data_IF_511206571001
#
_entry.id   IF_511206571001
#
_cell.length_a   1.000
_cell.length_b   1.000
_cell.length_c   1.000
_cell.angle_alpha   90.00
_cell.angle_beta   90.00
_cell.angle_gamma   90.00
#
_symmetry.space_group_name_H-M   'P 1'
#
loop_
_entity.id
_entity.type
_entity.pdbx_description
1 polymer ?
#
# COMPACT_ATOMS: atom_id res chain seq x y z
N UNK A 1 19.17 29.67 -62.61
CA UNK A 1 18.38 28.54 -61.43
C UNK A 1 19.11 27.61 -61.05
N UNK A 2 19.67 27.76 -60.31
CA UNK A 2 21.26 26.70 -59.03
C UNK A 2 20.20 25.22 -58.63
N UNK A 3 20.90 24.24 -59.64
CA UNK A 3 21.24 23.23 -58.31
C UNK A 3 22.29 23.19 -57.49
N UNK A 4 22.31 22.33 -56.37
CA UNK A 4 23.43 22.30 -55.88
C UNK A 4 23.31 20.29 -55.60
N UNK A 5 24.58 19.79 -55.84
CA UNK A 5 24.89 18.03 -56.26
C UNK A 5 24.85 17.76 -55.13
N UNK A 6 24.38 16.22 -55.03
CA UNK A 6 24.41 15.30 -53.64
C UNK A 6 25.74 15.32 -52.93
N UNK A 7 25.43 15.27 -51.74
CA UNK A 7 26.56 14.73 -50.93
C UNK A 7 26.31 13.17 -50.53
N UNK A 8 27.20 12.24 -50.68
CA UNK A 8 27.29 10.88 -50.73
C UNK A 8 28.18 10.54 -48.71
N UNK A 9 27.11 10.67 -47.92
CA UNK A 9 27.70 9.98 -46.56
C UNK A 9 28.29 8.56 -46.62
N UNK A 10 29.18 7.94 -46.24
CA UNK A 10 29.81 6.51 -46.32
C UNK A 10 29.27 6.40 -44.95
N UNK A 11 29.32 4.68 -44.86
CA UNK A 11 28.84 4.05 -43.91
C UNK A 11 30.15 4.38 -43.49
N UNK A 12 29.75 4.04 -41.83
CA UNK A 12 31.27 3.79 -40.23
C UNK A 12 31.28 2.26 -40.38
N UNK A 13 32.71 1.56 -40.14
CA UNK A 13 32.49 0.31 -39.74
C UNK A 13 31.79 -0.69 -38.81
N UNK A 14 31.67 -1.48 -38.65
CA UNK A 14 31.26 -2.59 -37.67
C UNK A 14 32.36 -3.17 -36.75
N UNK A 15 32.42 -2.38 -35.79
CA UNK A 15 33.21 -3.07 -34.38
C UNK A 15 32.60 -4.94 -33.77
N UNK A 16 33.60 -5.39 -34.15
CA UNK A 16 33.92 -7.23 -33.16
C UNK A 16 34.49 -7.03 -32.07
N UNK A 17 34.48 -8.41 -31.48
CA UNK A 17 34.68 -7.90 -30.23
C UNK A 17 36.22 -8.52 -29.59
N UNK A 18 36.57 -7.68 -28.83
CA UNK A 18 37.65 -8.93 -27.49
C UNK A 18 37.85 -7.86 -26.44
N UNK A 19 38.76 -8.62 -25.69
CA UNK A 19 38.44 -9.43 -24.46
C UNK A 19 38.41 -9.76 -23.55
N UNK A 20 37.99 -9.87 -22.27
CA UNK A 20 37.85 -10.13 -20.97
C UNK A 20 39.05 -9.65 -20.22
N UNK A 21 38.82 -8.77 -19.70
CA UNK A 21 39.23 -8.45 -18.08
C UNK A 21 38.30 -8.41 -16.98
N UNK A 22 39.76 -9.36 -16.41
CA UNK A 22 39.16 -9.72 -14.99
C UNK A 22 38.33 -9.04 -13.71
N UNK A 23 37.66 -9.04 -13.25
CA UNK A 23 37.05 -8.29 -12.64
C UNK A 23 37.78 -8.19 -11.02
N UNK A 24 38.03 -6.98 -9.86
CA UNK A 24 38.72 -7.17 -8.75
C UNK A 24 37.92 -8.23 -7.97
N UNK A 25 38.77 -9.07 -7.11
CA UNK A 25 38.31 -10.15 -6.07
C UNK A 25 37.62 -9.38 -4.94
N UNK A 26 36.48 -9.31 -4.52
CA UNK A 26 35.90 -8.69 -3.36
C UNK A 26 36.22 -9.75 -2.27
N UNK A 27 37.56 -9.44 -1.11
CA UNK A 27 37.53 -10.79 -0.38
C UNK A 27 36.20 -9.88 0.91
N UNK A 28 35.31 -10.75 1.91
CA UNK A 28 34.48 -10.46 2.77
C UNK A 28 34.80 -10.11 3.89
N UNK A 29 34.45 -8.61 3.89
CA UNK A 29 35.86 -7.54 5.25
C UNK A 29 34.27 -7.92 6.34
N UNK A 30 34.65 -8.75 7.49
CA UNK A 30 34.02 -9.27 8.63
C UNK A 30 34.28 -8.18 9.48
N UNK A 31 32.72 -7.69 9.85
CA UNK A 31 33.03 -6.85 10.79
C UNK A 31 32.66 -7.11 12.07
N UNK A 32 33.67 -7.13 13.40
CA UNK A 32 33.09 -7.17 14.42
C UNK A 32 32.44 -6.09 15.17
N UNK A 33 31.30 -6.96 15.95
CA UNK A 33 30.90 -5.94 16.17
C UNK A 33 31.12 -5.65 18.32
N UNK A 34 31.88 -4.54 18.24
CA UNK A 34 32.05 -4.02 19.76
C UNK A 34 30.80 -3.62 20.48
N UNK A 35 30.22 -4.39 21.23
CA UNK A 35 29.58 -3.68 22.50
C UNK A 35 30.17 -2.71 23.16
N UNK A 36 29.79 -1.53 23.21
CA UNK A 36 30.05 -0.46 23.99
C UNK A 36 28.76 -0.67 25.24
N UNK A 37 29.26 -0.86 26.41
CA UNK A 37 29.02 -1.12 27.36
C UNK A 37 28.22 0.25 28.54
N UNK A 38 26.81 0.61 28.36
CA UNK A 38 26.53 1.39 28.94
C UNK A 38 25.85 0.82 30.57
N UNK A 39 26.56 1.84 31.17
CA UNK A 39 26.35 1.63 32.84
C UNK A 39 25.06 1.73 33.51
N UNK A 40 24.65 0.75 34.04
CA UNK A 40 23.40 0.49 35.12
C UNK A 40 23.08 -0.33 36.05
N UNK A 41 23.16 0.10 36.91
CA UNK A 41 22.95 -1.19 38.68
C UNK A 41 22.48 -2.43 38.11
N UNK A 42 22.89 -3.21 38.33
CA UNK A 42 22.54 -4.80 38.65
C UNK A 42 21.97 -4.82 39.76
N UNK A 43 20.60 -5.16 40.51
CA UNK A 43 21.06 -6.18 41.60
C UNK A 43 21.01 -7.21 41.61
N UNK A 44 21.94 -8.05 42.29
CA UNK A 44 22.23 -9.46 42.47
C UNK A 44 21.16 -10.23 43.42
N UNK A 45 20.10 -11.04 42.73
CA UNK A 45 20.05 -11.50 44.14
C UNK A 45 20.84 -13.24 44.16
N UNK A 46 21.29 -14.01 45.13
CA UNK A 46 22.40 -14.94 45.70
C UNK A 46 21.42 -16.43 44.78
N UNK A 47 21.34 -17.03 44.11
CA UNK A 47 21.26 -18.37 43.40
C UNK A 47 22.66 -19.54 44.20
N UNK A 48 21.87 -20.35 44.81
CA UNK A 48 22.59 -21.16 45.75
C UNK A 48 23.49 -22.45 45.07
N UNK A 49 24.60 -22.51 45.17
CA UNK A 49 25.17 -23.74 44.66
C UNK A 49 25.53 -25.50 45.25
N UNK A 50 24.97 -26.12 44.59
CA UNK A 50 24.92 -27.59 44.91
C UNK A 50 25.10 -28.24 43.40
N UNK A 51 26.36 -29.09 43.64
CA UNK A 51 26.55 -29.80 42.33
C UNK A 51 26.12 -30.89 42.41
N UNK A 52 25.45 -31.17 41.46
CA UNK A 52 24.61 -32.84 40.78
C UNK A 52 25.46 -33.78 40.21
N UNK A 53 25.61 -35.01 41.12
CA UNK A 53 26.52 -35.98 40.93
C UNK A 53 25.90 -36.59 39.29
N UNK A 54 26.96 -37.84 38.71
CA UNK A 54 27.02 -38.39 37.64
C UNK A 54 25.79 -39.52 37.84
N UNK A 55 24.61 -39.82 36.97
CA UNK A 55 23.54 -40.54 37.16
C UNK A 55 24.35 -42.18 35.81
N UNK A 56 24.51 -43.19 36.68
CA UNK A 56 24.40 -44.61 36.26
C UNK A 56 23.30 -45.31 34.61
N UNK A 57 24.08 -45.62 34.06
CA UNK A 57 23.26 -45.86 32.88
C UNK A 57 22.76 -47.45 33.23
N UNK A 58 21.52 -47.53 33.44
CA UNK A 58 20.73 -49.27 33.67
C UNK A 58 19.47 -49.15 33.08
N UNK A 59 19.81 -49.95 32.08
CA UNK A 59 18.11 -50.43 31.14
C UNK A 59 16.87 -50.91 32.06
N UNK A 60 15.90 -50.88 31.29
CA UNK A 60 14.71 -50.95 31.22
C UNK A 60 13.38 -51.23 30.46
N UNK A 61 12.79 -51.63 30.21
CA UNK A 61 12.12 -51.96 28.57
C UNK A 61 11.16 -51.14 28.67
N UNK A 62 10.83 -50.99 26.95
CA UNK A 62 9.85 -49.48 26.61
C UNK A 62 8.27 -50.13 26.76
N UNK A 63 7.45 -48.98 27.46
CA UNK A 63 6.02 -49.01 27.24
C UNK A 63 5.52 -48.04 25.81
N UNK A 64 5.17 -47.96 24.86
CA UNK A 64 4.12 -47.04 23.95
C UNK A 64 3.53 -46.45 24.29
N UNK A 65 3.79 -45.31 24.88
CA UNK A 65 2.52 -44.16 25.38
C UNK A 65 2.71 -43.06 23.63
N UNK A 66 1.96 -42.97 22.83
CA UNK A 66 2.00 -41.85 21.71
C UNK A 66 2.14 -40.62 22.31
N UNK A 67 2.67 -39.66 21.70
CA UNK A 67 2.72 -38.39 22.23
C UNK A 67 2.13 -37.63 22.03
N UNK A 68 1.63 -36.69 23.22
CA UNK A 68 0.47 -36.20 23.41
C UNK A 68 0.87 -34.63 22.38
N UNK A 69 0.65 -34.93 21.22
CA UNK A 69 1.11 -33.85 20.42
C UNK A 69 -0.08 -32.73 20.52
N UNK A 70 -1.01 -32.59 20.94
CA UNK A 70 -1.57 -31.68 21.10
C UNK A 70 -1.53 -30.32 22.58
N UNK A 71 -0.48 -31.39 23.75
CA UNK A 71 -0.03 -30.56 24.36
C UNK A 71 1.23 -29.77 24.09
N UNK A 72 2.48 -30.43 23.31
CA UNK A 72 3.53 -29.15 22.61
C UNK A 72 2.68 -27.94 21.52
N UNK A 73 1.69 -28.72 20.73
CA UNK A 73 0.96 -27.06 20.04
C UNK A 73 0.25 -26.00 21.23
N UNK A 74 -0.26 -26.59 22.34
CA UNK A 74 -0.77 -25.70 22.79
C UNK A 74 0.08 -24.77 23.80
N UNK A 75 1.20 -25.58 24.47
CA UNK A 75 2.43 -25.02 24.87
C UNK A 75 2.89 -24.17 24.09
N UNK A 76 3.77 -24.13 22.75
CA UNK A 76 3.85 -23.54 21.70
C UNK A 76 2.78 -22.39 22.04
N UNK A 77 1.20 -22.27 21.75
CA UNK A 77 0.50 -21.63 21.55
C UNK A 77 0.39 -20.34 22.73
N UNK A 78 0.44 -21.26 23.98
CA UNK A 78 0.59 -20.09 25.04
C UNK A 78 2.34 -19.42 25.14
N UNK A 79 3.18 -19.86 24.94
CA UNK A 79 4.12 -19.58 24.57
C UNK A 79 4.73 -18.21 23.08
N UNK A 80 3.18 -18.75 22.01
CA UNK A 80 3.30 -17.52 21.00
C UNK A 80 2.15 -16.49 21.81
N UNK A 81 1.36 -16.94 22.82
CA UNK A 81 0.51 -15.92 23.21
C UNK A 81 1.09 -14.64 24.61
N UNK A 82 2.14 -15.61 24.79
CA UNK A 82 2.86 -15.21 25.85
C UNK A 82 4.65 -14.18 25.26
N UNK A 83 4.64 -14.60 23.91
CA UNK A 83 5.13 -13.42 22.87
C UNK A 83 4.50 -12.69 22.37
N UNK A 84 3.73 -13.20 22.05
CA UNK A 84 2.60 -12.06 21.89
C UNK A 84 2.31 -10.57 22.83
N UNK A 85 3.13 -10.25 22.39
CA UNK A 85 3.28 -8.78 22.41
C UNK A 85 2.33 -7.91 23.10
N UNK A 86 2.29 -8.08 24.71
CA UNK A 86 2.28 -6.52 25.15
C UNK A 86 3.00 -5.83 23.78
N UNK A 87 2.45 -4.76 23.25
CA UNK A 87 2.61 -3.96 22.53
C UNK A 87 3.87 -3.13 23.48
N UNK A 88 4.81 -3.30 23.38
CA UNK A 88 6.17 -2.18 23.88
C UNK A 88 5.22 -1.07 24.49
N UNK A 89 4.13 -1.15 25.15
CA UNK A 89 3.70 0.00 25.33
C UNK A 89 4.61 1.22 25.72
N UNK A 90 4.61 1.73 24.59
CA UNK A 90 4.86 2.99 23.91
C UNK A 90 4.28 4.06 25.23
N UNK A 91 4.88 4.53 25.94
CA UNK A 91 4.55 5.31 26.71
C UNK A 91 3.50 6.36 25.62
N UNK A 92 2.13 6.44 25.63
CA UNK A 92 2.21 7.07 24.39
C UNK A 92 1.76 8.47 24.92
N UNK A 93 2.70 9.21 25.32
CA UNK A 93 2.60 10.68 25.64
C UNK A 93 2.52 11.30 24.01
N UNK A 94 2.38 10.77 22.87
CA UNK A 94 1.21 11.65 21.46
C UNK A 94 0.75 9.93 21.22
N UNK A 95 -0.34 10.42 20.31
CA UNK A 95 -0.64 9.18 19.35
C UNK A 95 -0.43 8.65 18.85
N UNK A 96 0.75 9.60 17.57
CA UNK A 96 1.49 9.46 16.49
C UNK A 96 3.23 9.11 16.86
N UNK A 97 3.75 9.10 16.01
CA UNK A 97 5.30 8.39 16.12
C UNK A 97 6.13 9.30 16.07
N UNK A 98 6.94 9.80 16.95
CA UNK A 98 8.10 10.55 17.29
C UNK A 98 9.40 10.08 16.78
N UNK A 99 10.02 10.45 15.33
CA UNK A 99 11.47 9.94 14.94
C UNK A 99 12.72 11.13 15.34
N UNK A 100 13.73 10.07 16.11
CA UNK A 100 15.47 10.90 16.38
C UNK A 100 15.61 10.89 14.92
N UNK A 101 16.72 11.78 15.16
CA UNK A 101 17.56 12.28 13.91
C UNK A 101 18.23 11.39 13.29
N UNK A 102 18.79 9.73 13.94
CA UNK A 102 19.26 9.09 13.02
C UNK A 102 18.41 8.18 12.07
N UNK A 103 16.99 7.92 13.17
CA UNK A 103 15.90 7.09 12.60
C UNK A 103 15.61 8.33 11.45
N UNK A 104 15.35 9.27 11.34
CA UNK A 104 14.87 9.91 10.23
C UNK A 104 15.82 9.77 8.97
N UNK A 105 17.11 9.64 8.78
CA UNK A 105 17.94 9.56 8.25
C UNK A 105 17.77 8.15 7.41
N UNK A 106 17.55 7.40 8.27
CA UNK A 106 17.18 5.63 7.75
C UNK A 106 15.78 5.71 7.10
N UNK A 107 15.00 6.09 7.48
CA UNK A 107 13.78 6.00 7.60
C UNK A 107 13.95 6.50 5.71
N UNK A 108 14.71 8.07 5.95
CA UNK A 108 14.66 8.61 4.82
C UNK A 108 14.88 7.51 3.08
N UNK A 109 16.32 7.25 3.66
CA UNK A 109 16.93 5.85 2.93
C UNK A 109 15.64 5.00 2.35
N UNK A 110 14.81 4.80 3.20
CA UNK A 110 14.54 3.10 3.30
C UNK A 110 13.07 3.75 2.04
N UNK A 111 12.62 5.12 2.42
CA UNK A 111 11.66 5.69 1.51
C UNK A 111 12.15 5.55 -0.12
N UNK A 112 13.07 5.97 0.31
CA UNK A 112 13.79 6.38 -0.89
C UNK A 112 14.37 5.01 -2.35
N UNK A 113 14.16 4.12 -1.50
CA UNK A 113 14.00 3.06 -2.07
C UNK A 113 12.80 2.00 -1.98
N UNK A 114 12.11 2.41 -1.25
CA UNK A 114 10.51 1.67 -1.56
C UNK A 114 9.68 2.78 -2.52
N UNK A 115 10.69 3.96 -3.36
CA UNK A 115 9.49 4.47 -4.17
C UNK A 115 9.08 3.39 -5.33
N UNK A 116 7.91 3.59 -5.48
CA UNK A 116 7.32 2.71 -6.19
C UNK A 116 7.61 2.65 -8.00
N UNK A 117 8.06 1.60 -8.60
CA UNK A 117 8.32 2.17 -9.94
C UNK A 117 6.82 2.39 -11.04
N UNK A 118 7.61 3.14 -12.32
CA UNK A 118 6.36 3.86 -13.12
C UNK A 118 5.46 2.87 -13.72
N UNK A 119 6.01 1.39 -13.83
CA UNK A 119 4.92 0.01 -14.23
C UNK A 119 3.87 -0.08 -13.43
N UNK A 120 4.18 0.27 -12.05
CA UNK A 120 3.61 -0.55 -11.17
C UNK A 120 2.64 0.73 -10.71
N UNK A 121 2.75 1.90 -10.62
CA UNK A 121 2.23 3.67 -10.93
C UNK A 121 1.38 3.47 -11.86
N UNK A 122 1.33 3.04 -12.70
CA UNK A 122 0.32 3.04 -13.84
C UNK A 122 -0.70 1.59 -13.98
N UNK A 123 0.08 0.79 -13.24
CA UNK A 123 -1.21 -0.86 -13.27
C UNK A 123 -2.20 -0.25 -12.05
N UNK A 124 -1.73 0.55 -11.03
CA UNK A 124 -2.55 1.20 -10.22
C UNK A 124 -3.07 2.27 -10.47
N UNK A 125 -3.06 2.17 -11.66
CA UNK A 125 -4.24 4.16 -11.85
C UNK A 125 -3.48 5.83 -11.79
N UNK A 126 -2.11 5.84 -11.43
CA UNK A 126 -1.17 7.07 -11.60
C UNK A 126 -1.37 7.48 -12.81
N UNK A 127 -1.64 8.71 -12.89
CA UNK A 127 -0.90 9.29 -13.75
C UNK A 127 0.84 9.64 -14.55
N UNK A 128 1.59 9.14 -15.02
CA UNK A 128 2.75 8.93 -14.82
C UNK A 128 3.03 9.65 -15.71
N UNK A 129 3.00 10.42 -16.64
CA UNK A 129 3.19 11.07 -17.46
C UNK A 129 1.92 11.69 -18.84
N UNK A 130 2.28 13.01 -19.37
CA UNK A 130 1.25 13.45 -20.26
C UNK A 130 1.43 12.45 -21.71
N UNK A 131 0.80 11.49 -21.35
CA UNK A 131 0.19 10.53 -22.45
C UNK A 131 -1.54 10.78 -23.02
N UNK A 132 -1.32 10.65 -24.67
CA UNK A 132 -2.94 10.73 -25.48
C UNK A 132 -3.86 9.66 -24.65
N UNK A 133 -5.06 10.73 -24.62
CA UNK A 133 -6.07 9.88 -23.62
C UNK A 133 -6.39 8.57 -23.31
N UNK A 134 -5.72 7.91 -22.35
CA UNK A 134 -6.51 6.81 -21.80
C UNK A 134 -8.01 6.71 -21.97
N UNK A 135 -8.54 6.31 -23.03
CA UNK A 135 -9.92 6.55 -23.48
C UNK A 135 -10.81 5.79 -22.03
N UNK A 136 -9.94 5.07 -21.42
CA UNK A 136 -10.57 4.28 -20.26
C UNK A 136 -10.84 4.98 -18.93
N UNK A 137 -10.38 5.95 -18.74
CA UNK A 137 -9.83 6.41 -17.29
C UNK A 137 -10.41 8.47 -17.82
N UNK A 138 -11.68 8.48 -17.14
CA UNK A 138 -11.76 9.96 -17.08
C UNK A 138 -11.26 10.74 -15.90
N UNK A 139 -10.56 11.23 -15.68
CA UNK A 139 -9.74 12.37 -15.05
C UNK A 139 -10.25 12.94 -14.02
N UNK A 140 -10.28 13.65 -12.83
CA UNK A 140 -11.13 14.05 -11.98
C UNK A 140 -10.71 15.63 -13.06
N UNK A 141 -9.64 16.00 -13.15
CA UNK A 141 -9.67 16.74 -14.23
C UNK A 141 -8.79 16.81 -15.50
N UNK A 142 -8.99 17.40 -16.62
CA UNK A 142 -8.74 17.81 -18.21
C UNK A 142 -7.13 17.07 -18.03
N UNK A 143 -6.35 16.19 -18.75
CA UNK A 143 -5.41 15.92 -18.44
C UNK A 143 -4.36 16.97 -18.89
N UNK A 144 -4.68 17.78 -20.12
CA UNK A 144 -4.17 19.01 -20.72
C UNK A 144 -3.77 20.03 -18.94
N UNK A 145 -4.34 19.49 -18.20
CA UNK A 145 -3.78 20.38 -16.97
C UNK A 145 -3.36 20.01 -15.40
N UNK A 146 -2.90 18.37 -16.01
CA UNK A 146 -1.80 17.73 -15.17
C UNK A 146 -0.89 18.46 -15.22
N UNK A 147 0.14 19.19 -14.34
CA UNK A 147 1.74 19.46 -13.96
C UNK A 147 2.69 18.73 -13.14
N UNK A 148 3.45 18.94 -14.00
CA UNK A 148 4.75 18.03 -13.16
C UNK A 148 5.52 18.24 -11.80
N UNK A 149 5.67 18.06 -10.70
CA UNK A 149 6.15 18.84 -9.71
C UNK A 149 7.29 19.88 -10.21
N UNK A 150 7.61 20.95 -9.82
CA UNK A 150 8.73 21.25 -9.63
C UNK A 150 10.00 20.92 -9.47
N UNK A 151 10.85 20.91 -10.94
CA UNK A 151 12.30 20.43 -10.69
C UNK A 151 13.13 21.12 -9.17
N UNK A 152 13.46 20.04 -8.86
CA UNK A 152 14.42 20.45 -7.66
C UNK A 152 15.70 21.07 -8.05
N UNK A 153 15.80 22.68 -6.67
CA UNK A 153 16.85 23.92 -7.44
C UNK A 153 17.46 23.58 -5.88
N UNK A 154 18.72 23.74 -6.56
CA UNK A 154 19.73 23.61 -5.38
C UNK A 154 19.85 25.00 -4.39
N UNK A 155 19.08 25.21 -3.51
CA UNK A 155 19.30 26.48 -2.66
C UNK A 155 18.02 26.80 -2.22
N UNK A 156 17.10 26.57 -2.80
CA UNK A 156 15.30 26.90 -2.49
C UNK A 156 15.29 26.62 -1.08
N UNK A 157 16.09 25.73 -0.09
CA UNK A 157 16.16 25.24 1.48
C UNK A 157 14.98 24.74 2.03
N UNK A 158 13.50 24.93 1.36
CA UNK A 158 12.08 25.09 1.99
C UNK A 158 11.45 23.36 1.50
N UNK A 159 11.70 23.10 0.62
CA UNK A 159 11.74 21.79 0.68
C UNK A 159 11.62 20.76 1.19
N UNK A 160 10.83 19.78 1.70
CA UNK A 160 10.92 18.53 2.32
C UNK A 160 11.46 17.81 1.87
N UNK A 161 12.35 16.70 2.78
CA UNK A 161 12.38 15.40 1.80
C UNK A 161 11.51 14.17 1.44
N UNK A 162 10.05 13.95 2.70
CA UNK A 162 9.55 13.28 2.70
C UNK A 162 7.82 13.71 2.91
N UNK A 163 6.82 13.65 2.25
CA UNK A 163 5.68 14.36 2.34
C UNK A 163 4.82 13.25 2.75
N UNK A 164 3.58 13.44 3.61
CA UNK A 164 2.60 12.82 3.91
C UNK A 164 1.45 13.54 2.90
N UNK A 165 0.82 12.78 2.19
CA UNK A 165 -0.69 13.54 1.44
C UNK A 165 -1.72 13.07 1.41
N UNK A 166 -2.68 13.95 2.06
CA UNK A 166 -4.40 13.54 2.04
C UNK A 166 -5.54 14.11 1.63
N UNK A 167 -6.42 14.11 0.98
CA UNK A 167 -7.49 14.83 0.29
C UNK A 167 -8.42 14.33 0.73
N UNK A 168 -9.97 15.41 0.91
CA UNK A 168 -10.66 14.69 0.76
C UNK A 168 -11.82 15.52 -1.15
N UNK A 169 -12.36 14.75 -1.18
CA UNK A 169 -13.21 15.44 -2.38
C UNK A 169 -14.95 15.22 -2.32
N UNK A 170 -15.03 15.71 -2.93
CA UNK A 170 -16.71 15.90 -3.36
C UNK A 170 -17.20 15.94 -4.70
N UNK A 171 -18.61 15.29 -4.93
CA UNK A 171 -18.79 14.97 -6.10
C UNK A 171 -19.45 16.02 -7.15
N UNK A 172 -19.10 16.55 -8.40
CA UNK A 172 -19.36 17.51 -9.33
C UNK A 172 -20.30 16.69 -10.24
N UNK A 173 -20.57 17.59 -11.64
CA UNK A 173 -21.44 16.95 -12.69
C UNK A 173 -20.52 16.09 -13.03
N UNK A 174 -21.32 14.94 -13.80
CA UNK A 174 -20.85 14.14 -14.66
C UNK A 174 -20.11 12.65 -13.91
N UNK A 175 -20.20 12.63 -12.82
CA UNK A 175 -19.72 11.87 -11.77
C UNK A 175 -17.88 12.24 -12.17
N UNK A 176 -17.75 13.48 -12.13
CA UNK A 176 -16.30 13.29 -11.57
C UNK A 176 -16.21 13.78 -9.77
N UNK A 177 -15.28 13.50 -9.44
CA UNK A 177 -14.69 14.54 -8.54
C UNK A 177 -13.86 15.86 -8.24
N UNK A 178 -13.79 16.81 -7.23
CA UNK A 178 -13.38 17.62 -6.97
C UNK A 178 -12.84 17.92 -5.69
N UNK A 179 -11.47 18.18 -5.46
CA UNK A 179 -11.09 18.64 -4.50
C UNK A 179 -11.85 19.37 -3.09
N UNK A 180 -11.51 18.85 -2.37
CA UNK A 180 -12.54 19.82 -1.22
C UNK A 180 -11.55 20.57 0.07
N UNK A 181 -10.94 19.34 0.70
CA UNK A 181 -9.75 19.17 1.54
C UNK A 181 -8.32 18.92 1.46
N UNK A 182 -7.47 19.63 1.27
CA UNK A 182 -6.12 18.85 1.82
C UNK A 182 -5.19 19.24 2.55
N UNK A 183 -4.32 18.14 3.37
CA UNK A 183 -3.82 17.63 4.09
C UNK A 183 -2.65 17.61 3.83
N UNK A 184 -1.35 17.79 4.24
CA UNK A 184 0.08 17.61 3.90
C UNK A 184 1.39 17.87 5.22
N UNK A 185 1.86 16.89 5.88
CA UNK A 185 2.32 16.52 6.47
C UNK A 185 3.94 15.94 6.46
N UNK A 186 4.95 16.48 6.59
CA UNK A 186 6.42 16.31 6.62
C UNK A 186 6.87 15.01 7.47
N UNK A 187 6.95 14.02 6.61
CA UNK A 187 6.82 12.57 6.97
C UNK A 187 7.88 12.61 8.41
N UNK A 188 9.05 13.28 8.59
CA UNK A 188 10.35 13.20 9.16
C UNK A 188 9.98 13.58 10.08
N UNK A 189 9.37 15.04 10.28
CA UNK A 189 9.42 15.52 11.54
C UNK A 189 8.29 15.51 12.55
N UNK A 190 7.02 15.09 11.54
CA UNK A 190 5.84 15.53 12.04
C UNK A 190 4.65 16.58 11.93
N UNK A 191 5.50 17.92 11.18
CA UNK A 191 5.39 19.20 11.14
C UNK A 191 3.62 18.91 9.63
N UNK A 192 3.03 19.89 10.14
CA UNK A 192 1.94 20.06 9.64
C UNK A 192 2.42 21.28 8.61
N UNK A 193 2.33 21.02 7.52
CA UNK A 193 2.48 21.83 6.24
C UNK A 193 1.60 22.78 5.30
N UNK A 194 0.61 21.66 5.57
CA UNK A 194 -0.89 22.18 4.69
C UNK A 194 -2.29 21.93 5.69
N UNK A 195 -2.95 22.17 5.98
CA UNK A 195 -4.26 21.90 6.32
C UNK A 195 -5.39 22.90 5.86
N UNK A 196 -5.80 22.64 5.54
CA UNK A 196 -6.89 23.98 4.08
C UNK A 196 -8.31 23.15 3.58
N UNK A 197 -8.74 23.57 3.64
CA UNK A 197 -10.23 23.91 2.89
C UNK A 197 -10.27 24.28 1.56
N UNK A 198 -10.45 23.72 0.66
CA UNK A 198 -10.27 23.85 -0.82
C UNK A 198 -11.55 24.34 -1.59
N UNK A 199 -11.78 25.45 -2.01
CA UNK A 199 -13.30 25.59 -2.44
C UNK A 199 -13.17 25.08 -3.96
N UNK A 200 -13.92 23.75 -4.38
CA UNK A 200 -14.27 23.37 -5.31
C UNK A 200 -14.61 24.71 -6.75
N UNK A 201 -14.50 24.04 -7.42
CA UNK A 201 -14.67 25.05 -8.75
C UNK A 201 -15.67 25.25 -9.76
N UNK A 202 -15.95 23.56 -9.80
CA UNK A 202 -17.50 23.31 -10.55
C UNK A 202 -18.51 23.34 -9.00
N UNK A 203 -19.63 23.48 -9.71
CA UNK A 203 -20.81 22.85 -8.76
C UNK A 203 -21.13 21.99 -8.22
N UNK A 204 -20.86 21.58 -6.94
CA UNK A 204 -21.11 20.66 -6.13
C UNK A 204 -22.39 19.81 -6.07
N UNK A 205 -22.68 18.90 -6.62
CA UNK A 205 -23.87 17.94 -6.12
C UNK A 205 -23.64 17.05 -5.45
N UNK A 206 -22.92 16.33 -4.66
CA UNK A 206 -22.73 16.06 -3.31
C UNK A 206 -21.99 15.79 -2.23
N UNK A 207 -21.73 16.27 -1.16
CA UNK A 207 -20.94 16.40 -0.54
C UNK A 207 -20.02 15.56 -0.31
N UNK A 208 -20.47 14.05 -0.14
CA UNK A 208 -20.09 12.79 0.61
C UNK A 208 -19.72 13.06 1.66
N UNK A 209 -20.23 13.70 2.71
CA UNK A 209 -19.60 14.26 3.88
C UNK A 209 -19.38 12.88 5.32
N UNK A 210 -20.20 11.62 5.00
CA UNK A 210 -20.06 10.47 5.59
C UNK A 210 -18.45 9.79 5.67
N UNK A 211 -17.71 10.47 4.60
CA UNK A 211 -16.41 9.97 3.91
C UNK A 211 -15.40 11.20 3.89
N UNK A 212 -15.92 12.54 2.95
CA UNK A 212 -15.10 13.51 2.55
C UNK A 212 -14.99 14.41 4.68
N UNK A 213 -15.56 14.10 5.28
CA UNK A 213 -16.03 15.13 6.30
C UNK A 213 -16.27 16.77 6.24
N UNK A 214 -16.30 16.65 5.04
CA UNK A 214 -16.87 18.32 4.37
C UNK A 214 -18.06 18.48 4.42
N UNK A 215 -18.93 19.27 4.81
CA UNK A 215 -19.99 20.01 4.84
C UNK A 215 -19.84 21.35 3.87
N UNK A 216 -21.55 21.57 2.94
CA UNK A 216 -21.33 22.98 2.26
C UNK A 216 -21.46 23.83 3.83
N UNK A 217 -22.07 24.03 4.81
CA UNK A 217 -22.30 24.86 5.56
C UNK A 217 -20.55 25.28 6.27
N UNK A 218 -19.62 24.42 6.26
CA UNK A 218 -18.37 24.29 6.75
C UNK A 218 -17.58 24.94 5.59
N UNK A 219 -17.22 24.62 4.54
CA UNK A 219 -16.99 25.12 3.12
C UNK A 219 -17.29 26.39 3.59
N UNK A 220 -18.60 27.43 3.51
CA UNK A 220 -18.99 28.19 2.90
C UNK A 220 -18.39 29.43 4.41
N UNK A 221 -18.44 28.64 5.46
CA UNK A 221 -18.33 29.14 6.72
C UNK A 221 -16.45 30.08 5.92
N UNK A 222 -15.70 28.72 6.15
CA UNK A 222 -14.28 28.55 5.40
C UNK A 222 -13.45 30.11 4.45
N UNK A 223 -14.52 29.87 3.45
CA UNK A 223 -14.96 30.69 2.01
C UNK A 223 -15.58 32.30 2.77
N UNK A 224 -15.93 32.15 3.66
CA UNK A 224 -16.45 34.02 4.16
C UNK A 224 -15.48 33.99 4.92
N UNK A 225 -14.94 33.72 5.85
CA UNK A 225 -13.66 33.79 6.80
C UNK A 225 -12.29 34.09 6.42
N UNK A 226 -11.96 33.70 4.57
CA UNK A 226 -10.93 33.76 3.99
C UNK A 226 -9.62 32.53 4.16
N UNK A 227 -10.57 31.59 5.00
CA UNK A 227 -9.69 30.00 5.30
C UNK A 227 -9.39 28.95 4.40
N UNK A 228 -9.99 29.37 3.45
CA UNK A 228 -10.47 28.13 2.62
C UNK A 228 -9.51 28.81 0.62
N UNK A 229 -8.81 28.03 0.29
CA UNK A 229 -7.82 28.30 -0.60
C UNK A 229 -9.23 27.79 -1.73
N UNK A 230 -9.23 28.97 -3.46
CA UNK A 230 -9.44 28.84 -4.48
C UNK A 230 -9.00 28.17 -5.18
N UNK A 231 -9.78 26.59 -5.67
CA UNK A 231 -9.68 25.30 -6.53
C UNK A 231 -8.64 24.73 -6.04
N UNK A 232 -8.58 23.74 -6.88
CA UNK A 232 -7.39 22.72 -6.73
C UNK A 232 -5.52 23.33 -7.37
N UNK A 233 -5.95 23.96 -8.48
CA UNK A 233 -4.66 24.91 -8.70
C UNK A 233 -4.11 25.97 -7.57
N UNK A 234 -4.74 26.57 -6.51
CA UNK A 234 -4.12 27.22 -5.46
C UNK A 234 -3.57 26.42 -4.58
N UNK A 235 -4.08 25.56 -4.42
CA UNK A 235 -4.14 24.13 -3.22
C UNK A 235 -2.57 23.37 -4.00
N UNK A 236 -2.57 22.86 -5.06
CA UNK A 236 -1.37 22.40 -5.85
C UNK A 236 -0.53 23.64 -5.62
N UNK A 237 -0.54 25.05 -6.12
CA UNK A 237 0.55 26.08 -5.83
C UNK A 237 1.30 26.09 -4.29
N UNK A 238 0.42 25.99 -3.97
CA UNK A 238 0.96 25.96 -1.64
C UNK A 238 1.83 24.45 -2.01
N UNK A 239 1.35 23.45 -2.46
CA UNK A 239 2.00 22.47 -2.01
C UNK A 239 3.49 22.23 -2.57
N UNK A 240 3.81 22.66 -3.65
CA UNK A 240 4.75 23.46 -4.54
C UNK A 240 6.29 24.09 -3.96
N UNK A 241 5.57 24.50 -2.48
CA UNK A 241 6.69 25.39 -0.98
C UNK A 241 6.90 23.87 -0.92
N UNK A 242 6.59 23.18 -0.37
CA UNK A 242 7.23 21.69 0.25
C UNK A 242 7.72 21.04 -0.72
N UNK A 243 7.36 20.66 -1.77
CA UNK A 243 7.05 19.53 -2.75
C UNK A 243 7.89 20.07 -4.36
N UNK A 244 9.51 19.12 -4.56
CA UNK A 244 9.46 19.12 -6.11
C UNK A 244 9.55 17.53 -6.27
N UNK A 245 10.42 17.70 -7.10
CA UNK A 245 11.00 16.32 -8.12
C UNK A 245 11.79 14.96 -7.04
N UNK A 246 12.49 15.59 -6.28
CA UNK A 246 13.26 14.86 -5.33
C UNK A 246 12.85 14.82 -3.71
N UNK A 247 11.63 15.38 -3.33
CA UNK A 247 10.84 15.05 -2.22
C UNK A 247 10.08 13.48 -2.37
N UNK A 248 10.06 12.45 -1.50
CA UNK A 248 9.46 11.45 -1.71
C UNK A 248 7.58 12.00 -1.55
N UNK A 249 6.90 12.02 -1.83
CA UNK A 249 5.59 11.49 -1.92
C UNK A 249 4.47 10.68 -1.19
N UNK A 250 4.09 10.54 -0.38
CA UNK A 250 3.40 9.44 0.78
C UNK A 250 2.25 9.84 0.59
N UNK A 251 1.46 8.52 0.66
CA UNK A 251 -0.23 8.36 0.75
C UNK A 251 -0.96 6.63 0.77
N UNK A 252 -1.95 6.99 0.81
CA UNK A 252 -2.63 5.36 0.83
C UNK A 252 -4.05 5.99 -0.08
N UNK A 253 -3.54 4.78 -1.34
CA UNK A 253 -4.43 4.93 -2.47
C UNK A 253 -4.23 6.52 -3.06
N UNK A 254 -2.90 7.21 -2.88
CA UNK A 254 -2.69 8.53 -3.53
C UNK A 254 -2.68 8.95 -4.91
N UNK A 255 -2.81 7.76 -5.77
CA UNK A 255 -3.46 8.32 -7.07
C UNK A 255 -4.98 9.38 -7.48
N UNK A 256 -5.91 8.84 -6.11
CA UNK A 256 -6.99 9.79 -5.90
C UNK A 256 -7.37 11.28 -5.65
N UNK A 257 -5.47 11.64 -5.07
CA UNK A 257 -5.11 12.65 -4.68
C UNK A 257 -4.11 13.35 -5.61
N UNK A 258 -3.33 12.85 -6.20
CA UNK A 258 -3.09 13.40 -7.20
C UNK A 258 -3.40 13.81 -8.63
N UNK A 259 -4.80 12.80 -8.71
CA UNK A 259 -5.96 13.09 -9.93
C UNK A 259 -6.53 14.47 -9.54
N UNK A 260 -7.53 14.54 -8.45
CA UNK A 260 -7.91 15.96 -8.09
C UNK A 260 -7.32 17.21 -7.72
N UNK A 261 -5.48 16.79 -7.71
CA UNK A 261 -4.60 18.26 -7.79
C UNK A 261 -4.07 18.02 -8.96
N UNK A 262 -3.99 16.99 -10.00
CA UNK A 262 -3.61 17.17 -10.91
C UNK A 262 -1.88 17.23 -11.21
N UNK A 263 -1.40 16.44 -10.54
CA UNK A 263 -0.15 16.23 -10.16
C UNK A 263 0.60 15.09 -10.64
N UNK A 264 1.76 15.13 -11.25
CA UNK A 264 2.52 14.12 -11.95
C UNK A 264 3.79 14.31 -10.96
N UNK A 265 4.44 13.05 -10.51
CA UNK A 265 5.44 13.16 -9.44
C UNK A 265 5.87 11.71 -9.58
N UNK A 266 7.49 11.83 -9.58
CA UNK A 266 8.20 10.92 -10.22
C UNK A 266 8.58 9.78 -8.89
N UNK A 267 8.37 10.47 -7.31
CA UNK A 267 9.03 9.55 -6.24
C UNK A 267 7.32 9.26 -5.36
N UNK A 268 7.09 7.98 -5.69
CA UNK A 268 5.91 7.86 -4.49
C UNK A 268 6.16 6.76 -4.26
N UNK A 269 5.82 6.62 -2.56
CA UNK A 269 5.25 5.64 -1.93
C UNK A 269 4.05 5.78 -1.87
N UNK A 270 3.33 4.81 -2.09
CA UNK A 270 2.06 4.39 -1.36
C UNK A 270 1.84 2.80 -0.85
N UNK A 271 1.09 3.14 0.65
CA UNK A 271 1.17 2.06 1.42
C UNK A 271 -0.17 1.42 1.46
N UNK A 272 -0.86 1.45 0.29
CA UNK A 272 -1.95 0.32 -0.05
C UNK A 272 -1.18 -0.45 -1.25
N UNK A 273 0.18 -0.12 -1.87
CA UNK A 273 0.42 -0.45 -3.03
C UNK A 273 2.03 -1.47 -2.52
N UNK A 274 2.22 -0.54 -1.14
CA UNK A 274 3.64 -1.11 -0.63
C UNK A 274 3.02 -2.54 -0.13
N UNK A 275 1.75 -2.78 0.61
CA UNK A 275 1.12 -3.81 1.76
C UNK A 275 0.68 -4.80 0.94
N UNK A 276 -0.09 -4.19 -0.53
CA UNK A 276 0.23 -5.57 -1.53
C UNK A 276 1.19 -6.23 -2.37
N UNK A 277 2.33 -5.86 -2.20
CA UNK A 277 3.39 -5.40 -2.31
C UNK A 277 3.93 -6.68 -1.96
N UNK A 278 4.13 -6.51 -0.37
CA UNK A 278 4.40 -7.58 0.20
C UNK A 278 3.25 -8.90 0.64
N UNK A 279 2.59 -8.62 0.53
CA UNK A 279 1.36 -9.89 0.26
C UNK A 279 1.78 -10.73 -1.25
N UNK A 280 1.49 -10.03 -2.10
CA UNK A 280 1.42 -10.57 -3.86
C UNK A 280 2.83 -10.29 -4.02
N UNK A 281 3.58 -10.93 -3.77
CA UNK A 281 5.34 -10.57 -4.00
C UNK A 281 5.52 -11.29 -4.98
N UNK A 282 5.19 -12.19 -5.34
CA UNK A 282 5.15 -12.93 -6.89
C UNK A 282 4.70 -12.22 -7.96
N UNK A 283 4.03 -11.11 -8.15
CA UNK A 283 3.50 -10.21 -9.25
C UNK A 283 4.89 -9.58 -9.76
N UNK A 284 4.98 -9.39 -10.99
CA UNK A 284 5.32 -8.59 -11.61
C UNK A 284 4.72 -7.19 -11.79
N UNK A 285 5.76 -5.88 -11.57
CA UNK A 285 5.56 -5.02 -11.23
C UNK A 285 4.44 -4.14 -12.57
N UNK A 286 4.31 -4.71 -13.58
CA UNK A 286 3.19 -4.12 -14.88
C UNK A 286 1.87 -4.61 -14.66
N UNK A 287 1.32 -5.69 -13.62
CA UNK A 287 0.33 -6.66 -13.11
C UNK A 287 0.00 -5.76 -12.10
N UNK A 288 -1.38 -5.66 -12.24
CA UNK A 288 -2.64 -4.93 -11.10
C UNK A 288 -2.69 -6.00 -10.03
N UNK A 289 -2.50 -5.60 -8.85
CA UNK A 289 -2.92 -5.95 -7.54
C UNK A 289 -3.95 -6.73 -7.63
N UNK A 290 -4.38 -7.68 -7.23
CA UNK A 290 -5.48 -7.86 -7.25
C UNK A 290 -6.69 -7.26 -6.14
N UNK A 291 -6.23 -6.83 -4.64
CA UNK A 291 -6.30 -6.68 -3.76
C UNK A 291 -5.31 -5.43 -2.67
N UNK A 292 -6.34 -4.77 -2.58
CA UNK A 292 -5.64 -3.58 -1.01
C UNK A 292 -6.64 -3.65 0.00
N UNK A 293 -5.29 -3.24 1.02
CA UNK A 293 -5.97 -3.39 2.21
C UNK A 293 -6.64 -1.78 2.39
N UNK A 294 -7.49 -1.60 3.17
CA UNK A 294 -8.01 0.01 3.40
C UNK A 294 -7.25 0.40 4.31
N UNK A 295 -6.78 1.84 4.79
CA UNK A 295 -6.21 2.52 5.92
C UNK A 295 -6.34 1.83 7.38
N UNK A 296 -8.03 1.95 7.23
CA UNK A 296 -8.62 1.35 8.61
C UNK A 296 -8.41 0.20 9.11
N UNK A 297 -8.01 -0.75 7.94
CA UNK A 297 -7.56 -2.04 8.40
C UNK A 297 -6.34 -2.21 8.47
N UNK A 298 -5.21 -1.63 8.23
CA UNK A 298 -3.83 -1.66 7.96
C UNK A 298 -3.77 -0.74 9.46
N UNK A 299 -4.40 0.43 9.93
CA UNK A 299 -3.80 1.35 11.56
C UNK A 299 -4.24 0.08 12.28
N UNK A 300 -5.31 -0.69 12.56
CA UNK A 300 -6.04 -1.36 13.23
C UNK A 300 -5.03 -2.59 13.83
N UNK A 301 -4.49 -3.57 12.65
CA UNK A 301 -3.94 -4.73 12.29
C UNK A 301 -2.04 -4.31 12.63
N UNK A 302 -1.89 -3.20 12.24
CA UNK A 302 0.07 -3.18 12.57
C UNK A 302 0.47 -1.82 13.58
N UNK A 303 -0.82 -0.80 13.38
CA UNK A 303 -0.62 0.12 14.50
C UNK A 303 -1.39 0.46 15.88
N UNK A 304 -2.78 -1.22 15.67
CA UNK A 304 -3.10 -1.21 17.12
C UNK A 304 -3.71 -0.12 17.87
N UNK A 305 -4.93 0.84 16.56
CA UNK A 305 -5.81 1.68 16.72
C UNK A 305 -6.72 1.99 15.38
N UNK A 306 -7.68 2.18 16.34
CA UNK A 306 -8.77 2.57 14.85
C UNK A 306 -8.74 4.02 14.69
N UNK A 307 -9.04 4.47 13.34
CA UNK A 307 -9.17 5.37 12.64
C UNK A 307 -10.74 6.02 12.07
N UNK A 308 -11.23 7.08 11.81
CA UNK A 308 -12.20 7.30 10.84
C UNK A 308 -13.46 6.74 11.65
N UNK A 309 -13.42 7.08 12.98
CA UNK A 309 -14.42 6.44 14.25
C UNK A 309 -15.59 7.23 14.31
N UNK A 310 -16.91 6.88 14.78
CA UNK A 310 -18.22 7.87 14.25
C UNK A 310 -18.46 8.23 13.34
N UNK A 311 -19.42 9.13 12.78
CA UNK A 311 -20.64 9.16 11.95
C UNK A 311 -19.63 10.96 11.29
N UNK A 312 -19.08 11.53 11.80
CA UNK A 312 -18.61 12.51 11.45
C UNK A 312 -18.10 12.85 9.84
N UNK A 313 -17.76 12.13 9.41
CA UNK A 313 -16.76 11.57 8.13
C UNK A 313 -15.29 11.27 8.44
N UNK A 314 -14.60 11.46 7.08
CA UNK A 314 -13.15 10.84 7.70
C UNK A 314 -12.59 12.57 7.78
N UNK A 315 -11.43 12.41 8.32
CA UNK A 315 -10.30 13.36 8.92
C UNK A 315 -9.29 13.27 7.75
N UNK A 316 -9.09 14.55 6.71
CA UNK A 316 -7.68 14.10 6.28
C UNK A 316 -6.37 14.41 6.95
N UNK A 317 -6.61 14.99 8.41
CA UNK A 317 -5.64 14.77 9.30
C UNK A 317 -5.18 13.58 10.16
N UNK A 318 -6.15 12.71 10.37
CA UNK A 318 -6.24 11.78 10.85
C UNK A 318 -5.88 10.99 9.58
N UNK A 319 -5.82 10.55 8.66
CA UNK A 319 -5.64 9.46 7.35
C UNK A 319 -4.35 9.72 7.15
N UNK A 320 -3.64 11.19 7.14
CA UNK A 320 -2.49 11.50 7.43
C UNK A 320 -1.55 10.91 7.86
N UNK A 321 -1.71 11.28 9.09
CA UNK A 321 -1.14 10.53 10.06
C UNK A 321 -1.14 9.13 10.34
N UNK A 322 -2.10 8.60 10.29
CA UNK A 322 -2.34 7.41 9.92
C UNK A 322 -1.36 6.76 9.10
N UNK A 323 -1.56 7.01 8.01
CA UNK A 323 -0.31 6.44 6.50
C UNK A 323 0.97 6.54 7.62
N UNK A 324 1.15 8.11 8.00
CA UNK A 324 2.70 8.34 8.10
C UNK A 324 2.98 7.15 9.96
N UNK A 325 1.84 6.86 10.22
CA UNK A 325 2.05 6.12 11.45
C UNK A 325 2.58 4.37 10.79
N UNK A 326 1.64 3.84 9.90
CA UNK A 326 1.72 2.44 9.04
C UNK A 326 3.20 2.45 8.66
N UNK A 327 3.67 3.18 7.79
CA UNK A 327 5.06 3.59 7.14
C UNK A 327 6.19 3.21 8.10
N UNK A 328 6.14 4.09 9.41
CA UNK A 328 6.90 4.25 10.49
C UNK A 328 6.78 2.80 11.51
N UNK A 329 5.46 1.85 11.80
CA UNK A 329 5.36 0.69 12.36
C UNK A 329 6.27 0.02 10.82
N UNK A 330 5.64 -0.32 9.61
CA UNK A 330 6.83 -1.23 9.32
C UNK A 330 8.15 -0.74 8.94
N UNK A 331 8.51 0.19 8.75
CA UNK A 331 10.53 0.65 9.34
C UNK A 331 10.48 0.13 10.30
N UNK A 332 10.09 -0.01 11.61
CA UNK A 332 10.65 0.15 12.84
C UNK A 332 10.47 -1.59 12.91
N UNK A 333 9.77 -2.34 12.85
CA UNK A 333 8.74 -3.76 12.59
C UNK A 333 9.26 -4.62 11.60
N UNK A 334 10.73 -4.75 11.27
CA UNK A 334 10.27 -5.62 10.17
C UNK A 334 9.90 -7.16 9.70
N UNK A 335 10.74 -7.59 11.11
CA UNK A 335 10.46 -9.15 11.39
C UNK A 335 8.84 -9.47 10.89
N UNK A 336 7.85 -8.65 12.31
CA UNK A 336 6.50 -8.41 12.68
C UNK A 336 5.70 -8.24 10.74
N UNK A 337 6.81 -7.23 10.05
CA UNK A 337 6.04 -6.68 8.53
C UNK A 337 6.29 -8.69 7.92
N UNK A 338 7.39 -8.84 7.88
CA UNK A 338 7.31 -10.34 7.15
C UNK A 338 6.50 -10.84 8.03
N UNK A 339 6.11 -11.63 9.28
CA UNK A 339 5.26 -12.54 9.32
C UNK A 339 3.72 -11.72 9.10
N UNK A 340 3.40 -10.58 8.91
CA UNK A 340 2.24 -10.57 8.95
C UNK A 340 1.93 -10.45 7.51
N UNK A 341 2.91 -10.52 6.47
CA UNK A 341 2.78 -10.35 4.99
C UNK A 341 2.52 -11.66 4.43
N UNK A 342 3.31 -12.68 5.31
CA UNK A 342 3.83 -13.96 4.78
C UNK A 342 2.24 -14.70 4.96
N UNK A 343 1.63 -14.12 6.68
CA UNK A 343 0.36 -15.02 7.17
C UNK A 343 -0.73 -14.36 5.95
N UNK A 344 -0.99 -13.30 5.72
CA UNK A 344 -1.88 -12.53 5.07
C UNK A 344 -2.25 -13.06 3.53
N UNK A 345 -0.86 -13.74 2.60
CA UNK A 345 -0.47 -14.28 1.97
C UNK A 345 -1.10 -15.51 2.02
N UNK A 346 -0.84 -16.24 2.82
CA UNK A 346 -1.17 -17.45 2.80
C UNK A 346 -3.12 -17.45 2.61
N UNK A 347 -3.68 -16.43 3.66
CA UNK A 347 -5.13 -16.03 3.86
C UNK A 347 -5.69 -15.52 2.05
N UNK A 348 -5.01 -14.90 1.58
CA UNK A 348 -5.23 -14.50 0.09
C UNK A 348 -5.30 -16.12 -0.69
N UNK A 349 -4.11 -16.70 -1.05
CA UNK A 349 -4.45 -18.17 -1.13
C UNK A 349 -5.46 -19.30 -1.01
N UNK A 350 -5.58 -19.27 0.23
CA UNK A 350 -7.25 -19.77 0.41
C UNK A 350 -8.21 -19.28 0.06
N UNK A 351 -8.46 -17.76 0.31
CA UNK A 351 -9.05 -17.17 -0.40
C UNK A 351 -9.59 -17.53 -2.06
N UNK A 352 -8.27 -17.56 -2.93
CA UNK A 352 -8.51 -17.80 -4.10
C UNK A 352 -8.66 -18.73 -5.01
N UNK A 353 -8.11 -20.38 -3.68
CA UNK A 353 -8.65 -21.62 -3.79
C UNK A 353 -9.82 -21.65 -3.58
N UNK A 354 -11.19 -20.66 -2.68
CA UNK A 354 -12.57 -20.86 -2.55
C UNK A 354 -13.09 -20.26 -3.80
N UNK A 355 -12.36 -19.25 -4.35
CA UNK A 355 -13.31 -18.89 -5.10
C UNK A 355 -13.17 -19.75 -6.78
N UNK A 356 -11.94 -20.48 -6.75
CA UNK A 356 -12.15 -21.68 -7.96
C UNK A 356 -13.03 -22.84 -7.67
N UNK A 357 -13.44 -23.13 -6.19
CA UNK A 357 -14.31 -24.06 -6.21
C UNK A 357 -15.29 -23.82 -6.41
N UNK A 358 -16.28 -22.47 -5.47
CA UNK A 358 -17.20 -22.24 -5.85
C UNK A 358 -17.66 -21.84 -7.59
N UNK A 359 -16.42 -21.74 -8.20
CA UNK A 359 -16.69 -21.49 -9.80
C UNK A 359 -17.36 -22.60 -10.73
N UNK A 360 -16.44 -23.64 -9.88
CA UNK A 360 -16.43 -25.73 -10.29
C UNK A 360 -17.64 -25.50 -9.88
N UNK A 361 -17.94 -25.22 -8.79
CA UNK A 361 -19.30 -26.15 -7.98
C UNK A 361 -20.23 -25.21 -9.05
N UNK A 362 -20.48 -24.13 -9.40
CA UNK A 362 -21.59 -23.62 -10.23
C UNK A 362 -21.63 -23.79 -11.45
N UNK A 363 -20.39 -23.87 -12.31
CA UNK A 363 -20.47 -24.85 -13.44
C UNK A 363 -21.20 -25.98 -13.11
N UNK A 364 -20.96 -27.23 -12.42
CA UNK A 364 -21.55 -28.33 -12.27
C UNK A 364 -23.01 -28.56 -11.96
N UNK A 365 -23.11 -27.19 -11.15
CA UNK A 365 -24.94 -27.44 -11.01
C UNK A 365 -25.79 -26.68 -12.08
N UNK A 366 -25.23 -26.13 -12.83
CA UNK A 366 -25.34 -25.27 -14.35
C UNK A 366 -25.50 -26.57 -15.23
N UNK A 367 -24.67 -27.62 -15.32
CA UNK A 367 -24.75 -28.62 -16.32
C UNK A 367 -25.94 -30.01 -15.90
N UNK A 368 -25.50 -30.17 -14.49
CA UNK A 368 -27.13 -31.07 -13.93
C UNK A 368 -28.03 -30.56 -14.52
N UNK A 369 -28.33 -29.08 -14.41
CA UNK A 369 -29.66 -28.54 -14.56
C UNK A 369 -29.90 -28.49 -16.10
N UNK A 370 -28.77 -28.48 -17.12
CA UNK A 370 -28.85 -27.90 -18.27
C UNK A 370 -29.14 -30.12 -18.76
N UNK A 371 -28.57 -31.17 -17.96
CA UNK A 371 -28.79 -32.10 -18.32
C UNK A 371 -29.92 -33.04 -18.57
N UNK A 372 -30.54 -32.42 -17.06
CA UNK A 372 -32.44 -32.79 -16.29
C UNK A 372 -33.29 -32.16 -17.09
N UNK A 373 -33.14 -30.27 -17.91
CA UNK A 373 -33.92 -30.54 -18.94
C UNK A 373 -34.04 -30.84 -20.45
N UNK A 374 -32.53 -31.75 -20.70
CA UNK A 374 -32.35 -32.28 -21.99
C UNK A 374 -32.88 -33.39 -22.04
N UNK A 375 -33.19 -34.11 -20.72
CA UNK A 375 -33.72 -35.22 -20.23
C UNK A 375 -35.65 -35.01 -20.36
N UNK A 376 -36.10 -34.45 -19.69
CA UNK A 376 -37.05 -33.62 -19.89
C UNK A 376 -38.09 -33.78 -20.65
N UNK A 377 -37.28 -32.70 -21.79
CA UNK A 377 -37.36 -32.13 -23.24
C UNK A 377 -37.45 -34.18 -23.82
N UNK A 378 -36.38 -34.81 -24.34
CA UNK A 378 -36.70 -35.99 -24.50
C UNK A 378 -37.40 -36.72 -24.48
N UNK A 379 -37.77 -36.78 -23.07
CA UNK A 379 -39.10 -37.83 -22.49
C UNK A 379 -39.99 -37.34 -23.09
N UNK A 380 -40.10 -35.73 -22.86
CA UNK A 380 -41.66 -35.19 -23.69
C UNK A 380 -41.76 -35.43 -25.29
N UNK A 381 -41.17 -35.33 -26.05
CA UNK A 381 -40.59 -35.74 -27.43
C UNK A 381 -41.04 -37.37 -27.60
N UNK A 382 -40.44 -37.92 -27.05
CA UNK A 382 -41.12 -39.03 -26.66
C UNK A 382 -42.35 -40.08 -27.00
N UNK A 383 -43.11 -39.09 -25.94
CA UNK A 383 -44.41 -39.27 -25.31
C UNK A 383 -45.33 -38.49 -26.55
N UNK A 384 -45.22 -37.46 -26.97
CA UNK A 384 -45.98 -37.19 -28.15
C UNK A 384 -45.55 -38.08 -29.52
N UNK A 385 -44.48 -38.35 -29.59
CA UNK A 385 -44.15 -40.01 -30.41
C UNK A 385 -45.08 -41.11 -30.61
N UNK A 386 -45.27 -41.27 -28.88
CA UNK A 386 -45.99 -42.45 -28.46
C UNK A 386 -47.86 -42.23 -28.73
N UNK A 387 -48.18 -41.00 -28.76
CA UNK A 387 -49.47 -40.38 -29.09
C UNK A 387 -49.85 -40.18 -30.51
N UNK A 388 -48.83 -40.23 -30.80
CA UNK A 388 -49.56 -39.66 -32.78
C UNK A 388 -49.38 -41.57 -32.97
N UNK A 389 -48.29 -42.28 -32.63
CA UNK A 389 -48.54 -43.66 -32.74
C UNK A 389 -49.58 -43.95 -32.20
N UNK A 390 -50.19 -43.77 -31.38
CA UNK A 390 -51.47 -44.74 -30.93
C UNK A 390 -52.74 -44.02 -31.23
N UNK A 391 -52.44 -42.97 -32.45
CA UNK A 391 -53.80 -42.61 -32.93
C UNK A 391 -54.41 -41.60 -32.28
N UNK A 392 -54.07 -40.95 -31.10
CA UNK A 392 -54.72 -39.71 -30.31
C UNK A 392 -54.15 -38.78 -31.00
N UNK A 393 -54.82 -37.98 -31.45
CA UNK A 393 -54.52 -36.30 -31.97
C UNK A 393 -55.46 -35.73 -30.60
#
# INVERSE_FOLDING_TARGET
MSTPPRSSRKRAPKETPNPLSAGPTLEPVLYAVTEVVAVGEVVVLPVSTEPLSPVDLTTGPMDAAEPNHTSELQDLKLQLEALALQPLALQRISQHAILGAEERVLSLRYLQAQCHGKARLQAQGYTVGIVAEDKRKRPSIPNALFRHTPVAHAGKGTERKAVVLDCEMVQVANGRRELAYVTAVDFLSGEVLLDHYVQPTAKVVHWDSRYSGVTCSAMNKAVRNGQALLGYSKAREMLWRFVDTETVLIGHSLNNDLDVLGIIHPKIVDTSILTSEAVFNDLLPGQALSRTWSLKTLTKELAGYDIQAGKQGHSAFEDTMATRDILIWCIRNQKLWDMWSAEVRGQEKIRALEREIAKLQAKLEQEKKNQEESRKERHKEKLEFLKLAAGLS
#
